data_IF_901981345575
#
_entry.id   IF_901981345575
#
_cell.length_a   1.000
_cell.length_b   1.000
_cell.length_c   1.000
_cell.angle_alpha   90.00
_cell.angle_beta   90.00
_cell.angle_gamma   90.00
#
_symmetry.space_group_name_H-M   'P 1'
#
loop_
_entity.id
_entity.type
_entity.pdbx_description
1 polymer ?
#
# COMPACT_ATOMS: atom_id res chain seq x y z
N UNK A 1 11.17 4.12 3.80
CA UNK A 1 10.21 2.78 3.48
C UNK A 1 10.91 2.32 1.83
N UNK A 2 12.02 1.78 2.24
CA UNK A 2 12.33 1.18 0.32
C UNK A 2 12.06 0.11 0.08
N UNK A 3 11.11 -0.41 -0.71
CA UNK A 3 10.88 -2.07 -1.12
C UNK A 3 12.24 -2.58 -1.60
N UNK A 4 12.34 -3.87 -1.01
CA UNK A 4 13.88 -3.97 -1.35
C UNK A 4 13.08 -5.61 -2.31
N UNK A 5 12.80 -5.67 -3.77
CA UNK A 5 12.24 -6.48 -4.51
C UNK A 5 13.16 -7.96 -3.66
N UNK A 6 12.75 -8.87 -3.65
CA UNK A 6 13.30 -10.52 -3.85
C UNK A 6 12.72 -10.93 -5.05
N UNK A 7 13.01 -11.34 -6.01
CA UNK A 7 13.17 -12.09 -6.87
C UNK A 7 11.34 -12.32 -7.74
N UNK A 8 11.52 -10.87 -8.91
CA UNK A 8 11.34 -10.92 -10.51
C UNK A 8 9.38 -10.68 -10.03
N UNK A 9 9.38 -11.31 -8.83
CA UNK A 9 7.30 -10.93 -8.05
C UNK A 9 7.47 -10.00 -7.55
N UNK A 10 6.86 -9.05 -7.78
CA UNK A 10 6.86 -7.71 -7.31
C UNK A 10 6.33 -7.93 -5.68
N UNK A 11 6.85 -6.88 -4.92
CA UNK A 11 6.24 -7.56 -3.01
C UNK A 11 4.78 -7.41 -2.96
N UNK A 12 4.71 -8.74 -2.55
CA UNK A 12 3.35 -9.47 -3.41
C UNK A 12 2.93 -9.70 -1.39
N UNK A 13 1.82 -8.37 -1.53
CA UNK A 13 0.96 -8.21 -0.16
C UNK A 13 0.01 -9.60 0.39
N UNK A 14 0.51 -10.57 0.15
CA UNK A 14 -0.47 -11.85 0.01
C UNK A 14 -1.66 -12.14 1.21
N UNK A 15 -0.73 -11.92 2.25
CA UNK A 15 -1.62 -11.50 3.45
C UNK A 15 -2.00 -10.41 3.94
N UNK A 16 -1.75 -8.91 3.67
CA UNK A 16 -2.02 -8.19 3.85
C UNK A 16 -3.66 -7.43 3.92
N UNK A 17 -4.38 -8.10 5.13
CA UNK A 17 -6.13 -7.08 5.05
C UNK A 17 -6.21 -6.33 5.74
N UNK A 18 -5.16 -5.43 6.24
CA UNK A 18 -5.57 -4.22 6.46
C UNK A 18 -4.35 -3.38 6.24
N UNK A 19 -4.98 -2.14 5.35
CA UNK A 19 -3.98 -1.29 5.29
C UNK A 19 -4.05 0.18 5.96
N UNK A 20 -3.20 0.75 6.58
CA UNK A 20 -3.22 1.96 7.13
C UNK A 20 -2.37 3.15 6.42
N UNK A 21 -2.93 4.31 6.13
CA UNK A 21 -2.18 5.26 5.52
C UNK A 21 -2.45 6.85 6.07
N UNK A 22 -0.93 7.68 6.42
CA UNK A 22 -1.06 8.53 6.67
C UNK A 22 -1.16 9.61 5.32
N UNK A 23 -1.21 11.26 5.69
CA UNK A 23 -1.14 12.19 4.84
C UNK A 23 0.10 11.79 3.51
N UNK A 24 1.17 11.57 3.85
CA UNK A 24 2.05 11.56 2.68
C UNK A 24 1.69 10.63 1.33
N UNK A 25 0.50 9.74 1.88
CA UNK A 25 0.41 8.92 0.86
C UNK A 25 -0.79 9.88 -0.49
N UNK A 26 -1.40 10.85 0.03
CA UNK A 26 -1.45 11.86 -1.00
C UNK A 26 -0.72 12.61 -1.37
N UNK A 27 0.47 12.96 -0.91
CA UNK A 27 1.41 13.88 -2.16
C UNK A 27 2.16 13.54 -3.20
N UNK A 28 1.53 12.06 -3.66
CA UNK A 28 1.57 11.82 -4.83
C UNK A 28 0.80 11.13 -5.49
N UNK A 29 -0.31 11.39 -5.24
CA UNK A 29 -1.94 11.19 -6.14
C UNK A 29 -1.86 9.74 -5.47
N UNK A 30 -1.86 9.40 -4.06
CA UNK A 30 -2.30 7.57 -3.84
C UNK A 30 -1.32 6.79 -4.37
N UNK A 31 -0.14 7.35 -5.45
CA UNK A 31 0.49 6.20 -6.35
C UNK A 31 0.90 5.23 -5.13
N UNK A 32 1.89 5.63 -3.88
CA UNK A 32 1.53 4.73 -3.06
C UNK A 32 0.59 3.55 -2.68
N UNK A 33 -0.83 4.23 -2.48
CA UNK A 33 -1.71 3.32 -2.37
C UNK A 33 -2.56 2.51 -3.23
N UNK A 34 -1.94 2.63 -5.05
CA UNK A 34 -2.30 2.36 -5.95
C UNK A 34 -1.50 0.77 -6.09
N UNK A 35 -0.21 0.79 -5.74
CA UNK A 35 1.32 -0.21 -5.11
C UNK A 35 0.44 -1.14 -4.56
N UNK A 36 0.16 -0.64 -3.18
CA UNK A 36 -0.73 -1.42 -2.31
C UNK A 36 -1.52 -2.40 -2.61
N UNK A 37 -2.97 -1.70 -3.13
CA UNK A 37 -3.77 -2.07 -3.48
C UNK A 37 -3.84 -3.47 -4.73
N UNK A 38 -2.68 -2.73 -5.80
CA UNK A 38 -2.73 -3.92 -6.91
C UNK A 38 -1.86 -5.47 -6.53
N UNK A 39 -0.95 -4.79 -5.36
CA UNK A 39 -0.06 -5.89 -5.11
C UNK A 39 -0.96 -6.85 -3.56
N UNK A 40 -2.33 -6.64 -3.27
CA UNK A 40 -2.81 -6.95 -1.99
C UNK A 40 -3.91 -7.32 -2.38
N UNK A 41 -3.85 -8.76 -3.17
CA UNK A 41 -5.17 -9.57 -3.14
C UNK A 41 -6.03 -10.14 -1.77
N UNK A 42 -5.69 -10.17 -0.51
CA UNK A 42 -6.23 -10.32 0.12
C UNK A 42 -6.71 -9.02 1.09
N UNK A 43 -6.42 -7.95 0.40
CA UNK A 43 -6.49 -6.46 1.13
C UNK A 43 -8.10 -6.20 1.45
N UNK A 44 -8.64 -6.56 2.35
CA UNK A 44 -10.59 -6.14 2.76
C UNK A 44 -11.06 -4.77 3.10
N UNK A 45 -9.60 -4.08 3.84
CA UNK A 45 -10.09 -2.82 4.24
C UNK A 45 -8.95 -2.07 3.98
N UNK A 46 -8.95 -0.70 4.16
CA UNK A 46 -8.36 0.62 3.48
C UNK A 46 -8.45 1.84 4.70
N UNK A 47 -7.97 1.89 5.42
CA UNK A 47 -7.99 2.97 6.48
C UNK A 47 -7.11 3.92 5.97
N UNK A 48 -7.73 5.59 5.32
CA UNK A 48 -6.59 6.50 5.20
C UNK A 48 -7.13 7.39 6.27
N UNK A 49 -5.91 8.16 6.90
CA UNK A 49 -5.72 9.08 8.28
C UNK A 49 -5.73 9.99 7.35
N UNK A 50 -6.15 11.33 7.21
CA UNK A 50 -5.81 12.50 6.59
C UNK A 50 -6.44 13.34 8.11
N UNK A 51 -4.89 13.57 8.75
CA UNK A 51 -4.76 14.85 9.55
C UNK A 51 -4.59 15.95 8.59
N UNK A 52 -5.60 16.90 8.20
CA UNK A 52 -6.15 17.71 7.85
C UNK A 52 -5.74 18.83 8.77
#
# INVERSE_FOLDING_TARGET
>A
FTFVEQDGSGPMFRYLRSLRLGAWCIADQFSPLRQYVQHSPSLKTVFLNLNL
#
